data_IF_072578299905
#
_entry.id   IF_072578299905
#
_cell.length_a   1.000
_cell.length_b   1.000
_cell.length_c   1.000
_cell.angle_alpha   90.00
_cell.angle_beta   90.00
_cell.angle_gamma   90.00
#
_symmetry.space_group_name_H-M   'P 1'
#
loop_
_entity.id
_entity.type
_entity.pdbx_description
1 polymer ?
#
# COMPACT_ATOMS: atom_id res chain seq x y z
N UNK A 1 -8.57 19.27 23.74
CA UNK A 1 -7.62 18.08 22.60
C UNK A 1 -7.00 19.34 21.30
N UNK A 2 -5.72 18.73 20.43
CA UNK A 2 -5.46 19.92 19.64
C UNK A 2 -6.01 19.53 18.38
N UNK A 3 -5.88 20.85 17.48
CA UNK A 3 -6.62 21.07 16.58
C UNK A 3 -6.41 19.44 15.23
N UNK A 4 -7.62 19.55 14.61
CA UNK A 4 -6.93 18.14 13.64
C UNK A 4 -6.14 19.10 12.62
N UNK A 5 -5.57 18.13 12.39
CA UNK A 5 -4.31 18.34 10.96
C UNK A 5 -3.47 19.02 11.76
N UNK A 6 -2.98 19.69 12.82
CA UNK A 6 -1.89 19.82 13.43
C UNK A 6 -0.69 18.86 12.71
N UNK A 7 0.62 18.77 12.63
CA UNK A 7 1.71 17.82 13.12
C UNK A 7 2.15 17.91 14.02
N UNK A 8 1.68 16.99 15.38
CA UNK A 8 1.84 16.91 16.37
C UNK A 8 3.03 16.08 16.30
N UNK A 9 3.91 15.36 15.70
CA UNK A 9 5.27 15.08 15.89
C UNK A 9 6.12 16.18 15.45
N UNK A 10 7.30 16.78 15.86
CA UNK A 10 8.19 17.37 15.37
C UNK A 10 9.46 16.76 15.80
N UNK A 11 10.32 16.17 14.80
CA UNK A 11 11.20 15.59 14.62
C UNK A 11 12.33 16.89 14.81
N UNK A 12 13.31 16.60 15.31
CA UNK A 12 14.62 17.67 15.71
C UNK A 12 15.69 17.29 15.24
N UNK A 13 17.00 17.47 15.65
CA UNK A 13 18.53 17.12 15.23
C UNK A 13 18.40 16.29 14.11
N UNK A 14 19.17 15.51 14.28
CA UNK A 14 19.41 14.40 12.88
C UNK A 14 18.50 13.57 12.17
N UNK A 15 17.26 13.42 12.95
CA UNK A 15 16.21 13.19 12.34
C UNK A 15 15.12 14.40 11.64
N UNK A 16 15.49 15.35 11.94
CA UNK A 16 14.47 16.82 11.26
C UNK A 16 14.51 16.34 9.89
N UNK A 17 13.42 16.48 9.18
CA UNK A 17 13.04 16.54 7.75
C UNK A 17 13.69 17.00 6.67
N UNK A 18 14.66 17.95 7.06
CA UNK A 18 16.07 18.56 5.96
C UNK A 18 17.07 18.66 6.41
N UNK A 19 17.40 18.28 7.78
CA UNK A 19 19.05 17.62 8.14
C UNK A 19 20.15 17.25 6.94
N UNK A 20 21.27 17.90 7.47
CA UNK A 20 22.21 17.56 6.21
C UNK A 20 22.21 16.06 6.71
N UNK A 21 22.84 15.56 7.75
CA UNK A 21 23.07 14.00 8.15
C UNK A 21 22.13 13.44 7.99
N UNK A 22 20.81 13.36 7.77
CA UNK A 22 19.71 12.26 8.04
C UNK A 22 19.51 11.41 6.94
N UNK A 23 20.40 11.74 5.96
CA UNK A 23 20.83 10.43 4.80
C UNK A 23 21.75 9.34 5.40
N UNK A 24 22.35 9.76 6.01
CA UNK A 24 23.23 8.37 6.64
C UNK A 24 22.79 7.55 7.95
N UNK A 25 21.63 8.16 8.65
CA UNK A 25 20.90 7.38 10.07
C UNK A 25 19.69 7.14 9.89
N UNK A 26 18.80 7.57 8.89
CA UNK A 26 17.34 7.00 8.37
C UNK A 26 17.84 6.29 7.54
N UNK A 27 17.81 4.22 7.53
CA UNK A 27 17.74 3.23 6.81
C UNK A 27 17.67 3.90 5.30
N UNK A 28 18.55 4.03 4.43
CA UNK A 28 17.95 3.78 3.07
C UNK A 28 17.00 2.59 2.72
N UNK A 29 15.74 2.85 1.68
CA UNK A 29 15.04 1.93 1.46
C UNK A 29 16.02 0.80 0.54
N UNK A 30 15.54 -0.36 -0.22
CA UNK A 30 16.13 -1.33 -0.54
C UNK A 30 16.64 -0.56 -2.12
N UNK A 31 18.19 -0.70 -2.40
CA UNK A 31 18.43 0.19 -3.92
C UNK A 31 17.80 -0.48 -4.84
N UNK A 32 17.25 0.66 -6.10
CA UNK A 32 16.22 -0.16 -7.00
C UNK A 32 17.19 -1.10 -7.75
N UNK A 33 16.77 -1.79 -7.39
CA UNK A 33 18.15 -2.93 -8.33
C UNK A 33 18.02 -2.96 -10.00
N UNK A 34 18.56 -2.22 -10.40
CA UNK A 34 18.65 -1.42 -12.29
C UNK A 34 19.17 -3.08 -12.77
N UNK A 35 18.39 -3.49 -13.35
CA UNK A 35 18.42 -5.13 -14.42
C UNK A 35 19.75 -4.03 -15.54
N UNK A 36 20.98 -4.31 -14.68
CA UNK A 36 22.36 -4.10 -15.46
C UNK A 36 22.22 -5.32 -16.47
N UNK A 37 22.33 -5.38 -17.64
CA UNK A 37 22.28 -5.95 -19.09
C UNK A 37 23.70 -6.81 -19.11
N UNK A 38 24.02 -8.27 -19.18
CA UNK A 38 24.95 -8.91 -19.43
C UNK A 38 24.87 -10.08 -20.68
N UNK A 39 24.86 -10.35 -21.89
CA UNK A 39 24.72 -10.95 -22.82
C UNK A 39 24.94 -12.53 -22.35
N UNK A 40 24.38 -13.72 -22.97
CA UNK A 40 23.18 -13.66 -24.28
C UNK A 40 23.09 -14.80 -24.63
N UNK A 41 21.41 -15.07 -25.00
CA UNK A 41 21.72 -16.13 -26.07
C UNK A 41 19.95 -15.87 -26.74
N UNK A 42 19.91 -15.75 -28.05
CA UNK A 42 19.12 -15.92 -29.17
C UNK A 42 16.90 -16.50 -28.46
N UNK A 43 16.76 -14.94 -29.68
CA UNK A 43 15.40 -15.95 -30.01
C UNK A 43 14.36 -15.99 -29.64
N UNK A 44 13.23 -15.25 -29.80
CA UNK A 44 12.25 -14.78 -30.76
C UNK A 44 11.80 -13.58 -30.27
N UNK A 45 10.93 -13.02 -31.20
CA UNK A 45 11.27 -11.67 -31.69
C UNK A 45 9.29 -11.02 -31.68
N UNK A 46 9.25 -9.87 -31.38
CA UNK A 46 7.35 -9.62 -31.10
C UNK A 46 7.49 -8.38 -30.32
N UNK A 47 7.80 -7.61 -31.23
CA UNK A 47 7.92 -5.90 -30.61
C UNK A 47 6.15 -5.49 -31.25
N UNK A 48 5.87 -4.20 -30.29
CA UNK A 48 5.82 -3.22 -29.99
C UNK A 48 5.11 -2.59 -29.30
N UNK A 49 5.04 -1.87 -28.08
CA UNK A 49 5.49 -1.09 -27.05
C UNK A 49 4.56 -0.82 -25.80
N UNK A 50 5.65 -0.78 -24.72
CA UNK A 50 6.60 0.12 -24.02
C UNK A 50 6.54 1.54 -23.85
N UNK A 51 5.24 2.02 -23.42
CA UNK A 51 5.61 3.61 -22.86
C UNK A 51 5.86 3.39 -21.96
N UNK A 52 7.54 3.75 -21.41
CA UNK A 52 8.10 4.36 -20.29
C UNK A 52 8.02 5.49 -19.95
N UNK A 53 7.08 5.99 -19.30
CA UNK A 53 7.30 7.51 -18.31
C UNK A 53 7.80 6.74 -16.84
N UNK A 54 9.35 6.91 -16.77
CA UNK A 54 10.08 6.51 -15.73
C UNK A 54 10.47 7.59 -15.06
N UNK A 55 9.14 7.98 -14.30
CA UNK A 55 9.05 8.89 -13.51
C UNK A 55 9.90 8.40 -11.77
N UNK A 56 10.99 8.56 -12.27
CA UNK A 56 12.42 8.67 -10.63
C UNK A 56 11.59 7.68 -9.46
N UNK A 57 11.19 6.67 -10.05
CA UNK A 57 10.01 5.80 -8.42
C UNK A 57 10.84 5.73 -7.38
N UNK A 58 10.25 7.06 -6.58
CA UNK A 58 10.69 7.51 -5.12
C UNK A 58 10.70 5.85 -4.27
N UNK A 59 11.59 6.23 -3.28
CA UNK A 59 11.77 4.61 -2.46
C UNK A 59 10.11 4.84 -1.55
N UNK A 60 9.09 5.10 -1.83
CA UNK A 60 7.35 5.53 -1.37
C UNK A 60 6.86 4.91 -2.26
N UNK A 61 6.69 4.68 -3.56
CA UNK A 61 5.82 3.97 -4.81
C UNK A 61 5.75 2.53 -4.82
N UNK A 62 5.29 1.97 -3.51
CA UNK A 62 4.86 0.59 -3.09
C UNK A 62 3.19 0.31 -4.06
N UNK A 63 2.91 -1.10 -4.94
CA UNK A 63 2.13 -1.20 -5.56
C UNK A 63 0.76 -1.43 -4.30
N UNK A 64 -0.89 -1.47 -4.57
CA UNK A 64 -1.12 -1.51 -3.12
C UNK A 64 -1.31 -3.06 -2.97
N UNK A 65 -1.39 -4.27 -4.02
CA UNK A 65 -1.20 -5.08 -3.60
C UNK A 65 -0.16 -6.13 -2.69
N UNK A 66 0.83 -5.24 -3.19
CA UNK A 66 2.30 -5.36 -2.18
C UNK A 66 2.03 -4.70 -0.53
N UNK A 67 1.28 -3.68 -0.64
CA UNK A 67 1.39 -2.47 0.62
C UNK A 67 -0.02 -3.94 1.87
N UNK A 68 -1.26 -4.61 0.74
CA UNK A 68 -1.60 -4.88 1.40
C UNK A 68 -1.31 -6.20 1.89
N UNK A 69 -0.81 -7.00 1.48
CA UNK A 69 0.09 -8.06 1.57
C UNK A 69 1.27 -7.23 3.09
N UNK A 70 2.19 -6.95 2.93
CA UNK A 70 2.85 -5.86 4.11
C UNK A 70 2.09 -5.86 5.61
N UNK A 71 0.84 -5.20 5.33
CA UNK A 71 0.34 -4.41 6.55
C UNK A 71 -0.70 -5.53 7.42
N UNK A 72 -1.50 -6.11 6.16
CA UNK A 72 -2.61 -6.99 6.62
C UNK A 72 -2.55 -8.84 6.46
N UNK A 73 -1.11 -8.94 5.79
CA UNK A 73 -0.78 -10.44 5.50
C UNK A 73 -1.92 -11.17 3.93
N UNK A 74 -2.80 -9.96 3.24
CA UNK A 74 -3.47 -10.61 2.58
C UNK A 74 -2.78 -10.31 0.90
N UNK A 75 -2.22 -11.49 0.82
CA UNK A 75 -1.78 -11.50 -0.34
C UNK A 75 -2.92 -11.67 -1.47
N UNK A 76 -2.76 -10.37 -2.56
CA UNK A 76 -3.46 -10.04 -3.88
C UNK A 76 -2.71 -9.49 -5.35
N UNK A 77 -1.43 -10.51 -5.09
CA UNK A 77 -0.30 -10.76 -6.32
C UNK A 77 -0.80 -11.77 -7.01
N UNK A 78 -1.37 -12.58 -6.07
CA UNK A 78 -1.57 -14.29 -6.80
C UNK A 78 -3.46 -14.27 -6.63
N UNK A 79 -4.33 -14.62 -7.67
CA UNK A 79 -5.31 -15.25 -7.27
C UNK A 79 -5.33 -16.51 -6.66
N UNK A 80 -6.29 -16.70 -5.78
CA UNK A 80 -5.71 -17.72 -4.93
C UNK A 80 -6.87 -18.75 -5.43
N UNK A 81 -7.65 -18.47 -6.90
CA UNK A 81 -8.75 -19.85 -7.56
C UNK A 81 -8.08 -20.13 -8.45
N UNK A 82 -7.06 -19.35 -9.49
CA UNK A 82 -6.45 -19.69 -10.45
C UNK A 82 -4.99 -20.21 -10.46
N UNK A 83 -4.30 -19.31 -9.34
CA UNK A 83 -2.91 -19.50 -8.93
C UNK A 83 -1.77 -18.10 -10.21
N UNK A 84 -2.67 -17.68 -11.15
CA UNK A 84 -2.05 -16.70 -11.86
C UNK A 84 -2.56 -15.25 -12.28
N UNK A 85 -1.61 -14.92 -11.67
CA UNK A 85 -1.43 -13.29 -11.97
C UNK A 85 -1.73 -12.32 -10.88
N UNK A 86 -1.36 -11.05 -10.85
CA UNK A 86 -2.11 -10.16 -9.88
C UNK A 86 -3.10 -9.42 -10.13
N UNK A 87 -4.10 -9.35 -9.24
CA UNK A 87 -5.67 -9.17 -8.88
C UNK A 87 -5.80 -7.75 -9.34
N UNK A 88 -6.80 -7.46 -9.85
CA UNK A 88 -6.97 -5.88 -10.47
C UNK A 88 -8.56 -5.27 -10.21
N UNK A 89 -8.25 -4.70 -9.92
CA UNK A 89 -9.41 -3.48 -9.81
C UNK A 89 -10.18 -3.00 -10.99
N UNK A 90 -11.12 -3.70 -10.92
CA UNK A 90 -12.29 -3.18 -12.26
C UNK A 90 -12.87 -2.62 -12.54
N UNK A 91 -14.08 -1.88 -11.67
CA UNK A 91 -14.59 -0.92 -11.10
C UNK A 91 -14.41 -0.50 -9.57
N UNK A 92 -14.45 1.07 -9.10
CA UNK A 92 -14.69 1.29 -7.85
C UNK A 92 -16.22 1.46 -8.25
N UNK A 93 -17.59 1.46 -7.51
CA UNK A 93 -18.49 1.47 -7.18
C UNK A 93 -19.09 2.54 -5.99
N UNK A 94 -18.87 3.75 -6.40
CA UNK A 94 -19.22 4.75 -5.47
C UNK A 94 -20.92 4.75 -5.03
N UNK A 95 -21.87 4.50 -6.02
CA UNK A 95 -23.47 4.57 -5.96
C UNK A 95 -24.29 3.31 -5.00
N UNK A 96 -24.37 3.88 -3.87
CA UNK A 96 -25.14 2.97 -2.94
C UNK A 96 -26.11 1.56 -3.60
N UNK A 97 -27.05 2.56 -4.63
CA UNK A 97 -28.07 1.48 -4.69
C UNK A 97 -27.32 0.64 -6.32
N UNK A 98 -26.40 0.91 -6.43
CA UNK A 98 -25.49 -0.44 -7.75
C UNK A 98 -25.07 -1.44 -6.79
N UNK A 99 -24.18 -0.70 -5.47
CA UNK A 99 -23.78 -1.43 -4.36
C UNK A 99 -24.59 -2.42 -3.87
N UNK A 100 -26.06 -2.28 -3.61
CA UNK A 100 -26.73 -3.32 -2.82
C UNK A 100 -27.55 -3.86 -3.83
N UNK A 101 -27.55 -3.82 -5.30
CA UNK A 101 -27.95 -4.73 -6.33
C UNK A 101 -26.92 -5.67 -6.97
N UNK A 102 -25.87 -4.70 -6.64
CA UNK A 102 -24.64 -6.47 -7.07
C UNK A 102 -24.43 -7.37 -5.64
N UNK A 103 -24.21 -6.65 -4.55
CA UNK A 103 -24.46 -7.14 -2.98
C UNK A 103 -25.61 -8.70 -3.33
N UNK A 104 -26.53 -7.93 -3.30
CA UNK A 104 -27.64 -9.27 -3.13
C UNK A 104 -27.81 -9.88 -4.94
N UNK A 105 -27.20 -9.81 -5.99
CA UNK A 105 -26.75 -10.49 -7.01
C UNK A 105 -25.90 -11.69 -6.61
N UNK A 106 -24.76 -10.81 -5.74
CA UNK A 106 -23.43 -11.83 -5.03
C UNK A 106 -24.73 -12.86 -3.58
N UNK A 107 -25.51 -12.76 -2.96
CA UNK A 107 -25.83 -13.62 -2.30
C UNK A 107 -25.60 -13.09 -1.02
N UNK A 108 -25.22 -11.51 -0.95
CA UNK A 108 -24.05 -11.10 0.15
C UNK A 108 -25.31 -10.01 0.58
N UNK A 109 -25.38 -9.63 2.51
CA UNK A 109 -26.02 -8.54 2.75
C UNK A 109 -25.68 -7.42 2.22
N UNK A 110 -26.49 -6.71 1.63
CA UNK A 110 -26.16 -5.38 1.48
C UNK A 110 -26.39 -3.82 2.81
N UNK A 111 -26.27 -4.59 3.46
CA UNK A 111 -25.97 -3.72 4.95
C UNK A 111 -24.99 -3.55 5.31
N UNK A 112 -24.25 -2.56 5.68
CA UNK A 112 -22.88 -2.48 5.89
C UNK A 112 -23.01 -2.79 7.63
N UNK A 113 -21.95 -3.47 8.46
CA UNK A 113 -21.57 -3.51 9.87
C UNK A 113 -21.80 -2.46 10.71
N UNK A 114 -22.03 -2.39 11.31
CA UNK A 114 -22.34 -1.81 12.37
C UNK A 114 -20.70 -0.96 12.80
N UNK A 115 -20.78 0.22 13.10
CA UNK A 115 -19.75 0.68 12.72
C UNK A 115 -19.17 0.92 14.59
N UNK A 116 -18.57 0.13 15.04
CA UNK A 116 -18.21 -0.24 16.08
C UNK A 116 -17.35 0.99 16.81
N UNK A 117 -17.62 1.47 17.87
CA UNK A 117 -16.88 2.63 18.61
C UNK A 117 -15.33 2.41 18.15
N UNK A 118 -14.88 3.57 18.48
CA UNK A 118 -13.45 3.38 18.12
C UNK A 118 -12.74 2.92 19.44
N UNK A 119 -11.46 2.26 19.69
CA UNK A 119 -10.90 1.96 21.23
C UNK A 119 -10.23 3.09 21.58
N UNK A 120 -11.10 3.30 22.91
CA UNK A 120 -10.90 4.45 23.92
C UNK A 120 -9.09 4.26 24.52
N UNK A 121 -8.65 4.92 24.09
CA UNK A 121 -6.58 5.54 24.36
C UNK A 121 -7.03 4.81 25.95
N UNK A 122 -6.39 3.69 26.31
CA UNK A 122 -6.94 2.96 27.63
C UNK A 122 -6.57 4.17 28.75
N UNK A 123 -7.76 3.72 29.46
CA UNK A 123 -7.53 4.37 30.91
C UNK A 123 -6.27 3.43 31.75
N UNK A 124 -5.51 4.15 32.42
CA UNK A 124 -4.25 4.09 33.23
C UNK A 124 -4.71 2.98 34.03
N UNK A 125 -4.57 1.59 33.72
CA UNK A 125 -4.57 0.42 34.75
C UNK A 125 -3.36 0.49 35.44
N UNK A 126 -3.33 0.69 36.64
CA UNK A 126 -2.23 0.49 37.34
C UNK A 126 -1.65 -0.65 37.50
N UNK A 127 -0.39 -1.14 37.55
CA UNK A 127 0.13 -1.51 36.83
C UNK A 127 1.46 -2.03 37.78
N UNK A 128 1.10 -3.17 38.83
CA UNK A 128 1.48 -3.40 40.61
C UNK A 128 3.40 -3.81 40.02
N UNK A 129 4.21 -3.35 40.65
CA UNK A 129 5.36 -3.64 40.93
C UNK A 129 6.02 -5.18 41.42
#
# INVERSE_FOLDING_TARGET
MPRPRLYLIRFHGVLATNAKLRPLVVPQGPPAQVPGGTEATAATEGEVESEVESAQARPHCISWARLLKRIFDIDMQHCPNCGGGELKIIPAIPERPVIEKFLIHLGLDPQPPPKSRAREAGGGGDFPA
#
